data_IF_480120629083
#
_entry.id   IF_480120629083
#
_cell.length_a   1.000
_cell.length_b   1.000
_cell.length_c   1.000
_cell.angle_alpha   90.00
_cell.angle_beta   90.00
_cell.angle_gamma   90.00
#
_symmetry.space_group_name_H-M   'P 1'
#
loop_
_entity.id
_entity.type
_entity.pdbx_description
1 polymer ?
#
# COMPACT_ATOMS: atom_id res chain seq x y z
N UNK A 1 34.72 13.46 -19.66
CA UNK A 1 33.55 13.87 -20.21
C UNK A 1 33.01 12.29 -21.12
N UNK A 2 32.15 11.31 -20.13
CA UNK A 2 32.20 10.36 -21.61
C UNK A 2 30.70 10.20 -21.43
N UNK A 3 30.22 10.47 -22.59
CA UNK A 3 29.16 10.22 -23.46
C UNK A 3 28.83 8.60 -23.63
N UNK A 4 27.73 8.44 -22.55
CA UNK A 4 27.11 7.19 -22.75
C UNK A 4 25.51 7.55 -23.12
N UNK A 5 25.22 7.56 -24.29
CA UNK A 5 23.88 8.17 -25.06
C UNK A 5 24.15 6.89 -25.70
N UNK A 6 23.89 5.68 -24.69
CA UNK A 6 22.81 4.24 -25.23
C UNK A 6 21.54 4.77 -25.04
N UNK A 7 21.19 4.41 -26.51
CA UNK A 7 19.88 4.75 -26.91
C UNK A 7 19.03 3.19 -26.39
N UNK A 8 18.82 3.14 -25.83
CA UNK A 8 18.03 1.46 -25.16
C UNK A 8 16.94 1.78 -25.57
N UNK A 9 15.94 2.41 -26.23
CA UNK A 9 14.50 2.40 -26.64
C UNK A 9 13.31 2.48 -25.50
N UNK A 10 13.83 2.74 -24.28
CA UNK A 10 13.26 2.79 -22.91
C UNK A 10 14.08 4.11 -22.84
N UNK A 11 12.97 5.46 -23.22
CA UNK A 11 13.46 6.76 -22.85
C UNK A 11 14.27 7.19 -21.48
N UNK A 12 15.66 7.44 -22.28
CA UNK A 12 16.70 7.46 -20.92
C UNK A 12 16.23 8.17 -19.89
N UNK A 13 16.62 7.15 -18.93
CA UNK A 13 16.31 7.12 -17.65
C UNK A 13 16.95 7.99 -16.78
N UNK A 14 16.35 9.32 -16.04
CA UNK A 14 17.12 10.04 -15.73
C UNK A 14 17.83 9.91 -14.50
N UNK A 15 18.71 10.99 -14.36
CA UNK A 15 19.68 11.01 -13.62
C UNK A 15 19.49 10.59 -12.29
N UNK A 16 17.99 11.11 -11.69
CA UNK A 16 17.82 11.31 -10.59
C UNK A 16 16.97 9.69 -10.72
N UNK A 17 16.73 9.41 -11.43
CA UNK A 17 15.46 8.13 -11.06
C UNK A 17 17.09 6.80 -10.83
N UNK A 18 18.72 6.94 -11.73
CA UNK A 18 19.60 6.35 -11.63
C UNK A 18 19.67 6.24 -9.51
N UNK A 19 19.94 7.33 -9.18
CA UNK A 19 20.96 7.50 -7.68
C UNK A 19 19.19 7.20 -6.88
N UNK A 20 17.74 7.63 -7.85
CA UNK A 20 16.84 6.56 -6.43
C UNK A 20 17.20 5.31 -6.45
N UNK A 21 16.65 4.74 -7.90
CA UNK A 21 16.75 3.19 -7.93
C UNK A 21 18.10 2.60 -7.21
N UNK A 22 19.49 3.31 -7.06
CA UNK A 22 20.57 2.70 -6.79
C UNK A 22 20.65 3.00 -4.48
N UNK A 23 19.86 3.80 -4.64
CA UNK A 23 19.58 3.92 -3.11
C UNK A 23 18.55 2.62 -2.88
N UNK A 24 17.74 2.73 -3.44
CA UNK A 24 16.82 1.33 -3.27
C UNK A 24 17.34 -0.15 -2.94
N UNK A 25 17.98 -0.52 -3.78
CA UNK A 25 19.35 -0.76 -3.75
C UNK A 25 20.09 -1.39 -2.85
N UNK A 26 21.04 -0.46 -2.54
CA UNK A 26 21.77 -0.19 -1.45
C UNK A 26 21.03 -1.17 0.06
N UNK A 27 20.17 -0.25 -0.09
CA UNK A 27 19.03 0.20 1.41
C UNK A 27 18.57 -1.65 1.56
N UNK A 28 18.49 -2.25 0.50
CA UNK A 28 18.84 -3.86 0.09
C UNK A 28 19.64 -4.63 0.34
N UNK A 29 21.12 -4.00 0.51
CA UNK A 29 22.21 -4.99 0.41
C UNK A 29 22.74 -5.10 -0.78
N UNK A 30 22.19 -4.60 -1.74
CA UNK A 30 22.36 -4.56 -3.32
C UNK A 30 23.85 -3.56 -3.71
N UNK A 31 24.87 -3.98 -3.89
CA UNK A 31 25.65 -2.57 -3.86
C UNK A 31 25.92 -2.55 -5.50
N UNK A 32 25.59 -1.54 -6.14
CA UNK A 32 25.17 -1.17 -7.54
C UNK A 32 26.15 0.56 -8.08
N UNK A 33 27.13 0.37 -8.48
CA UNK A 33 27.78 1.54 -9.28
C UNK A 33 26.29 2.79 -10.44
N UNK A 34 25.96 1.64 -10.96
CA UNK A 34 24.77 1.67 -12.61
C UNK A 34 23.72 0.83 -12.32
N UNK A 35 22.05 1.43 -11.84
CA UNK A 35 21.46 -0.24 -12.10
C UNK A 35 21.13 -0.35 -13.42
N UNK A 36 20.96 -1.23 -13.64
CA UNK A 36 20.36 -1.63 -14.91
C UNK A 36 19.36 -1.27 -15.30
N UNK A 37 18.76 -0.85 -16.66
CA UNK A 37 18.00 0.48 -17.14
C UNK A 37 16.75 0.24 -16.43
N UNK A 38 16.51 -1.21 -16.79
CA UNK A 38 14.85 -1.57 -16.35
C UNK A 38 14.80 -1.55 -14.96
N UNK A 39 15.73 -1.55 -14.15
CA UNK A 39 15.35 -1.47 -12.49
C UNK A 39 15.41 0.46 -11.80
N UNK A 40 16.39 1.14 -12.98
CA UNK A 40 16.12 2.56 -13.20
C UNK A 40 15.13 3.15 -13.25
N UNK A 41 14.37 3.01 -14.29
CA UNK A 41 12.39 3.13 -14.81
C UNK A 41 11.89 2.52 -13.78
N UNK A 42 12.06 1.64 -13.10
CA UNK A 42 11.06 0.97 -12.70
C UNK A 42 11.09 1.51 -10.91
N UNK A 43 12.58 1.21 -10.22
CA UNK A 43 12.34 2.03 -8.87
C UNK A 43 13.07 3.59 -9.32
N UNK A 44 13.17 4.11 -9.69
CA UNK A 44 13.49 5.54 -9.65
C UNK A 44 12.08 6.30 -9.93
N UNK A 45 11.14 5.92 -10.70
CA UNK A 45 9.86 6.15 -10.26
C UNK A 45 9.19 6.20 -8.56
N UNK A 46 9.63 4.97 -7.75
CA UNK A 46 9.20 4.85 -6.49
C UNK A 46 9.69 5.08 -5.51
N UNK A 47 11.25 5.67 -5.79
CA UNK A 47 11.34 6.70 -4.49
C UNK A 47 11.10 8.22 -4.07
N UNK A 48 9.99 8.49 -5.46
CA UNK A 48 9.92 10.13 -4.81
C UNK A 48 9.22 9.87 -3.47
N UNK A 49 9.52 9.48 -2.31
CA UNK A 49 9.47 9.61 -0.96
C UNK A 49 8.80 10.68 -0.66
N UNK A 50 8.88 11.87 -1.09
CA UNK A 50 8.84 13.54 -1.10
C UNK A 50 7.56 13.43 -1.20
N UNK A 51 6.66 12.81 -2.06
CA UNK A 51 5.33 12.52 -2.37
C UNK A 51 4.57 12.37 -1.48
N UNK A 52 4.30 11.66 -0.66
CA UNK A 52 4.38 10.64 0.59
C UNK A 52 3.48 12.09 1.65
N UNK A 53 4.15 12.90 2.02
CA UNK A 53 3.90 14.22 2.93
C UNK A 53 2.92 14.72 1.86
N UNK A 54 2.94 15.22 0.54
CA UNK A 54 2.08 15.70 -0.41
C UNK A 54 0.76 14.98 0.07
N UNK A 55 0.82 13.63 -0.74
CA UNK A 55 -0.06 12.86 -0.08
C UNK A 55 -1.35 12.47 1.34
N UNK A 56 -0.70 13.15 2.16
CA UNK A 56 -1.09 12.91 3.38
C UNK A 56 -1.71 14.48 3.30
N UNK A 57 -0.81 15.55 2.81
CA UNK A 57 -1.34 16.52 3.34
C UNK A 57 -2.43 16.98 2.44
N UNK A 58 -3.19 16.31 1.20
CA UNK A 58 -4.04 16.23 0.46
C UNK A 58 -5.33 15.16 0.78
N UNK A 59 -4.63 14.29 1.41
CA UNK A 59 -5.75 13.52 2.54
C UNK A 59 -6.32 14.46 3.75
N UNK A 60 -5.42 14.66 4.16
CA UNK A 60 -6.35 15.76 5.26
C UNK A 60 -7.05 17.11 4.49
N UNK A 61 -6.96 17.39 3.87
CA UNK A 61 -7.54 18.46 2.87
C UNK A 61 -9.08 17.95 1.86
N UNK A 62 -8.68 16.66 1.62
CA UNK A 62 -9.78 16.38 0.77
C UNK A 62 -10.78 15.33 1.65
N UNK A 63 -10.12 15.41 2.95
CA UNK A 63 -10.97 14.75 4.16
C UNK A 63 -11.78 15.61 5.12
N UNK A 64 -10.89 16.51 4.82
CA UNK A 64 -11.75 18.12 5.72
C UNK A 64 -12.61 18.43 4.58
N UNK A 65 -12.21 19.09 3.06
CA UNK A 65 -13.44 18.72 2.20
C UNK A 65 -14.57 18.07 1.82
N UNK A 66 -14.80 16.25 1.79
CA UNK A 66 -15.42 15.64 2.00
C UNK A 66 -16.30 15.34 3.22
N UNK A 67 -15.30 15.69 4.42
CA UNK A 67 -16.59 16.11 5.94
C UNK A 67 -17.25 17.14 5.74
N UNK A 68 -17.06 18.41 5.09
CA UNK A 68 -17.67 19.68 5.20
C UNK A 68 -18.97 19.54 3.88
N UNK A 69 -18.88 18.71 2.96
CA UNK A 69 -19.89 18.10 2.07
C UNK A 69 -20.55 17.14 2.35
N UNK A 70 -20.67 16.21 3.19
CA UNK A 70 -21.25 15.53 4.05
C UNK A 70 -22.39 15.61 4.74
N UNK A 71 -21.59 16.43 5.80
CA UNK A 71 -21.99 17.63 6.56
C UNK A 71 -23.16 18.55 5.96
N UNK A 72 -22.94 18.70 4.55
CA UNK A 72 -23.78 19.72 4.17
C UNK A 72 -25.14 19.18 3.22
N UNK A 73 -25.05 17.78 3.27
CA UNK A 73 -25.89 17.11 2.30
C UNK A 73 -26.85 16.19 3.29
N UNK A 74 -26.08 15.47 4.10
CA UNK A 74 -27.06 14.45 5.04
C UNK A 74 -28.49 15.25 5.69
N UNK A 75 -28.12 16.66 6.05
CA UNK A 75 -29.64 17.09 6.38
C UNK A 75 -31.09 16.94 6.03
N UNK A 76 -30.35 16.75 4.40
CA UNK A 76 -31.54 16.96 3.47
C UNK A 76 -32.49 15.34 2.94
N UNK A 77 -31.68 14.33 4.08
CA UNK A 77 -31.85 13.32 3.56
C UNK A 77 -33.12 12.57 4.47
N UNK A 78 -34.60 12.31 3.97
CA UNK A 78 -35.66 12.10 4.95
C UNK A 78 -35.23 10.73 5.59
N UNK A 79 -35.34 10.36 7.06
CA UNK A 79 -35.67 9.73 8.10
C UNK A 79 -33.94 9.44 8.51
N UNK A 80 -33.01 10.06 7.80
CA UNK A 80 -31.39 9.95 8.92
C UNK A 80 -31.30 11.03 9.73
N UNK A 81 -30.83 10.58 10.97
CA UNK A 81 -30.82 11.22 12.14
C UNK A 81 -29.53 11.35 12.10
N UNK A 82 -28.42 12.46 11.49
CA UNK A 82 -27.02 12.72 11.67
C UNK A 82 -26.52 12.14 12.44
N UNK A 83 -27.27 12.18 14.09
CA UNK A 83 -26.51 11.97 15.28
C UNK A 83 -26.10 10.58 15.35
N UNK A 84 -26.58 9.53 14.28
CA UNK A 84 -26.33 7.89 14.26
C UNK A 84 -25.40 7.68 13.22
N UNK A 85 -24.74 7.96 12.53
CA UNK A 85 -23.80 7.63 11.80
C UNK A 85 -22.66 7.99 11.72
N UNK A 86 -21.84 6.67 11.35
CA UNK A 86 -20.39 7.34 11.38
C UNK A 86 -19.69 7.88 10.72
N UNK A 87 -19.11 8.93 11.48
CA UNK A 87 -18.33 10.17 10.72
C UNK A 87 -16.90 9.61 9.96
N UNK A 88 -16.38 8.43 10.66
CA UNK A 88 -15.74 7.69 9.60
C UNK A 88 -16.07 7.40 7.70
N UNK A 89 -16.55 7.27 7.24
CA UNK A 89 -17.30 7.47 6.24
C UNK A 89 -16.61 8.11 5.42
N UNK A 90 -16.03 9.74 5.56
CA UNK A 90 -15.45 10.54 4.88
C UNK A 90 -13.79 9.79 4.69
N UNK A 91 -13.18 9.86 6.15
CA UNK A 91 -11.94 9.16 6.08
C UNK A 91 -11.93 8.23 5.33
N UNK A 92 -12.76 6.72 5.53
CA UNK A 92 -12.66 5.41 4.87
C UNK A 92 -12.97 6.20 2.82
N UNK A 93 -13.72 7.22 2.68
CA UNK A 93 -13.71 7.13 1.36
C UNK A 93 -12.61 7.95 0.70
N UNK A 94 -12.15 8.89 1.55
CA UNK A 94 -10.98 9.49 1.30
C UNK A 94 -9.88 8.45 1.29
N UNK A 95 -9.50 7.41 1.95
CA UNK A 95 -8.44 6.74 2.37
C UNK A 95 -8.46 5.84 0.73
N UNK A 96 -9.80 4.85 0.05
CA UNK A 96 -10.48 4.44 -0.36
C UNK A 96 -9.59 5.18 -2.22
N UNK A 97 -10.10 6.62 -2.43
CA UNK A 97 -9.42 7.64 -3.70
C UNK A 97 -8.11 7.32 -3.32
N UNK A 98 -7.56 7.42 -2.13
CA UNK A 98 -6.09 7.65 -2.21
C UNK A 98 -5.35 6.16 -2.54
N UNK A 99 -6.20 5.33 -2.12
CA UNK A 99 -4.89 3.69 -2.01
C UNK A 99 -5.23 3.53 -3.76
N UNK A 100 -6.83 3.64 -4.34
CA UNK A 100 -6.89 2.91 -5.26
C UNK A 100 -5.96 4.25 -7.22
N UNK A 101 -5.85 5.15 -6.34
CA UNK A 101 -5.08 6.38 -7.28
C UNK A 101 -3.52 5.93 -6.62
N UNK A 102 -3.06 5.83 -5.61
CA UNK A 102 -1.69 5.47 -5.96
C UNK A 102 -1.52 4.17 -6.73
N UNK A 103 -2.21 3.29 -6.33
CA UNK A 103 -2.42 1.84 -6.96
C UNK A 103 -2.19 1.81 -8.70
N UNK A 104 -3.77 3.09 -9.16
CA UNK A 104 -3.44 3.06 -10.84
C UNK A 104 -1.87 3.98 -11.36
N UNK A 105 -1.31 4.65 -10.08
CA UNK A 105 -0.13 5.06 -10.81
C UNK A 105 0.66 4.29 -10.78
N UNK A 106 1.39 3.29 -10.17
CA UNK A 106 2.38 2.76 -10.20
C UNK A 106 1.90 1.46 -11.40
N UNK A 107 0.44 1.05 -11.29
CA UNK A 107 -0.09 0.48 -12.66
C UNK A 107 0.48 0.48 -13.43
N UNK A 108 0.15 2.12 -14.44
CA UNK A 108 0.55 2.22 -15.34
C UNK A 108 1.72 2.78 -15.51
N UNK A 109 2.49 2.85 -14.76
CA UNK A 109 4.00 2.06 -15.13
C UNK A 109 4.55 0.61 -15.62
N UNK A 110 4.00 0.39 -14.48
CA UNK A 110 4.35 -1.35 -14.18
C UNK A 110 3.45 -2.10 -15.78
N UNK A 111 2.42 -1.44 -16.40
CA UNK A 111 2.00 -1.60 -17.38
C UNK A 111 2.80 -1.32 -18.85
N UNK A 112 3.56 -0.25 -18.75
CA UNK A 112 3.77 0.31 -19.69
C UNK A 112 5.34 -0.39 -20.08
N UNK A 113 6.32 -0.44 -18.87
CA UNK A 113 6.97 -1.69 -18.49
C UNK A 113 6.85 -2.84 -19.41
N UNK A 114 5.92 -3.72 -19.32
CA UNK A 114 5.25 -4.67 -19.99
C UNK A 114 4.88 -4.51 -20.97
N UNK A 115 4.56 -3.70 -21.78
CA UNK A 115 4.61 -3.92 -23.21
C UNK A 115 5.40 -3.87 -24.14
N UNK A 116 6.82 -3.74 -23.43
CA UNK A 116 8.34 -4.22 -24.18
C UNK A 116 8.23 -5.55 -23.74
N UNK A 117 8.43 -6.18 -25.07
CA UNK A 117 8.15 -7.48 -25.23
C UNK A 117 9.50 -7.98 -24.58
N UNK A 118 11.03 -6.96 -24.95
CA UNK A 118 12.25 -7.66 -24.67
C UNK A 118 12.19 -8.04 -22.94
N UNK A 119 11.41 -7.16 -22.39
CA UNK A 119 11.35 -7.11 -20.51
C UNK A 119 10.36 -8.39 -19.89
N UNK A 120 9.68 -9.30 -20.62
CA UNK A 120 8.59 -10.12 -20.37
C UNK A 120 9.27 -11.53 -20.85
N UNK A 121 10.30 -12.32 -19.89
CA UNK A 121 10.64 -13.31 -20.29
C UNK A 121 8.99 -14.19 -19.91
N UNK A 122 8.31 -15.12 -20.48
CA UNK A 122 7.03 -15.74 -20.44
C UNK A 122 7.28 -17.07 -19.67
N UNK A 123 8.81 -17.43 -19.45
CA UNK A 123 9.09 -18.46 -18.80
C UNK A 123 9.28 -18.97 -17.96
N UNK A 124 9.62 -17.32 -17.39
CA UNK A 124 9.20 -17.12 -15.57
C UNK A 124 8.26 -17.25 -14.66
N UNK A 125 7.71 -18.35 -13.86
CA UNK A 125 6.66 -18.24 -13.70
C UNK A 125 6.30 -17.26 -12.06
N UNK A 126 4.92 -17.06 -12.09
CA UNK A 126 4.49 -15.74 -10.99
C UNK A 126 4.73 -16.43 -9.81
N UNK A 127 5.00 -15.42 -9.09
CA UNK A 127 5.12 -15.89 -6.85
C UNK A 127 3.67 -16.67 -7.18
N UNK A 128 3.70 -17.29 -6.13
CA UNK A 128 2.25 -17.58 -5.46
C UNK A 128 1.70 -16.41 -4.84
N UNK A 129 0.47 -16.25 -4.51
CA UNK A 129 0.03 -15.20 -3.69
C UNK A 129 0.38 -15.25 -2.28
N UNK A 130 0.49 -16.30 -1.27
CA UNK A 130 1.35 -16.38 -0.35
C UNK A 130 2.72 -15.92 -0.20
N UNK A 131 3.23 -15.92 -0.93
CA UNK A 131 4.68 -15.65 -0.62
C UNK A 131 4.58 -13.97 -0.80
N UNK A 132 3.82 -13.55 -2.00
CA UNK A 132 3.80 -11.57 -2.56
C UNK A 132 2.92 -10.96 -0.66
N UNK A 133 1.95 -11.76 -0.37
CA UNK A 133 1.34 -11.34 1.10
C UNK A 133 1.90 -11.38 2.11
N UNK A 134 2.61 -12.55 2.06
CA UNK A 134 3.16 -13.08 3.46
C UNK A 134 2.61 -13.28 4.07
N UNK A 135 2.07 -13.83 5.63
CA UNK A 135 1.52 -14.19 6.75
C UNK A 135 0.90 -13.03 7.73
N UNK A 136 1.90 -11.77 8.03
CA UNK A 136 0.92 -10.99 8.60
C UNK A 136 0.36 -10.11 7.97
N UNK A 137 0.60 -9.57 6.45
CA UNK A 137 0.13 -9.07 6.02
C UNK A 137 -1.60 -9.37 5.66
N UNK A 138 -1.21 -10.87 5.38
CA UNK A 138 -2.66 -11.58 5.89
C UNK A 138 -3.44 -11.45 6.39
N UNK A 139 -3.08 -11.88 7.99
CA UNK A 139 -3.02 -11.64 9.58
C UNK A 139 -4.18 -10.28 9.36
N UNK A 140 -3.26 -9.35 9.18
CA UNK A 140 -3.91 -7.92 9.39
C UNK A 140 -5.02 -7.74 8.52
N UNK A 141 -5.12 -7.80 7.29
CA UNK A 141 -6.27 -7.93 5.97
C UNK A 141 -7.45 -8.79 6.72
N UNK A 142 -6.83 -10.08 7.22
CA UNK A 142 -8.49 -11.40 7.67
C UNK A 142 -8.86 -10.34 9.12
N UNK A 143 -8.00 -10.16 9.81
CA UNK A 143 -8.68 -9.50 11.42
C UNK A 143 -9.64 -8.04 10.79
N UNK A 144 -8.88 -7.18 10.05
CA UNK A 144 -9.57 -5.31 9.80
C UNK A 144 -10.85 -6.46 9.36
N UNK A 145 -10.81 -7.24 8.19
CA UNK A 145 -12.24 -6.87 7.84
C UNK A 145 -13.15 -8.10 7.73
N UNK A 146 -12.48 -9.24 8.52
CA UNK A 146 -13.27 -10.23 9.04
C UNK A 146 -13.97 -10.51 10.41
N UNK A 147 -12.24 -10.07 10.82
CA UNK A 147 -12.69 -9.58 12.59
C UNK A 147 -13.78 -8.04 12.60
N UNK A 148 -13.41 -6.92 11.80
CA UNK A 148 -14.04 -5.93 11.75
C UNK A 148 -15.87 -6.56 11.57
N UNK A 149 -16.32 -7.17 11.05
CA UNK A 149 -17.17 -7.44 10.30
C UNK A 149 -18.03 -8.83 11.71
N UNK A 150 -17.45 -9.09 12.23
CA UNK A 150 -17.69 -10.51 13.39
C UNK A 150 -18.47 -9.07 13.86
N UNK A 151 -17.70 -8.02 14.40
CA UNK A 151 -17.81 -7.14 15.61
C UNK A 151 -19.11 -6.39 15.10
N UNK A 152 -19.23 -5.15 13.75
CA UNK A 152 -20.28 -5.30 13.53
C UNK A 152 -21.33 -5.71 13.61
N UNK A 153 -21.52 -7.40 13.03
CA UNK A 153 -22.56 -8.24 13.44
C UNK A 153 -22.78 -8.69 14.91
N UNK A 154 -21.93 -8.46 15.39
CA UNK A 154 -22.29 -8.78 16.98
C UNK A 154 -23.08 -7.66 17.75
N UNK A 155 -22.39 -6.21 17.64
CA UNK A 155 -23.39 -4.75 17.36
C UNK A 155 -24.47 -5.06 17.07
N UNK A 156 -24.76 -5.54 15.85
CA UNK A 156 -26.13 -5.13 15.09
C UNK A 156 -27.14 -5.90 15.96
N UNK A 157 -26.91 -7.55 16.60
CA UNK A 157 -27.21 -8.52 17.17
C UNK A 157 -27.59 -8.02 18.98
N UNK A 158 -26.69 -7.23 19.42
CA UNK A 158 -26.77 -7.03 20.49
C UNK A 158 -27.19 -5.68 21.20
N UNK A 159 -27.34 -4.89 20.49
CA UNK A 159 -27.32 -3.66 20.93
C UNK A 159 -27.75 -2.62 20.09
N UNK A 160 -28.91 -1.75 20.48
CA UNK A 160 -29.84 -0.94 20.12
C UNK A 160 -29.61 0.03 18.87
N UNK A 161 -27.89 0.23 19.10
CA UNK A 161 -26.79 0.94 18.08
C UNK A 161 -27.04 0.25 16.42
N UNK A 162 -28.02 -0.43 15.84
CA UNK A 162 -28.05 -0.54 14.12
C UNK A 162 -27.09 0.25 13.92
N UNK A 163 -27.97 1.35 13.50
CA UNK A 163 -27.65 2.33 12.61
C UNK A 163 -26.05 2.62 12.93
N UNK A 164 -25.22 2.70 13.51
CA UNK A 164 -24.08 2.63 13.93
C UNK A 164 -23.37 1.28 13.19
N UNK A 165 -23.51 0.36 13.52
CA UNK A 165 -23.17 -0.87 12.69
C UNK A 165 -23.51 -1.71 11.86
N UNK A 166 -24.54 -0.93 11.13
CA UNK A 166 -24.69 -1.34 9.79
C UNK A 166 -23.88 -0.39 8.78
N UNK A 167 -23.72 0.88 9.41
CA UNK A 167 -23.20 1.95 8.48
C UNK A 167 -21.30 1.88 8.48
N UNK A 168 -21.19 1.27 9.96
CA UNK A 168 -19.46 0.70 9.82
C UNK A 168 -19.09 -0.78 8.96
N UNK A 169 -20.28 -1.39 8.76
CA UNK A 169 -20.51 -2.91 8.06
C UNK A 169 -20.44 -2.48 6.50
N UNK A 170 -20.73 -1.24 6.30
CA UNK A 170 -20.65 -1.01 5.10
C UNK A 170 -19.72 -0.24 4.78
N UNK A 171 -18.85 0.16 5.51
CA UNK A 171 -17.59 0.86 5.60
C UNK A 171 -16.21 -0.24 5.26
N UNK A 172 -16.84 -1.17 5.93
CA UNK A 172 -15.70 -2.17 5.84
C UNK A 172 -15.49 -3.01 4.62
N UNK A 173 -17.24 -3.09 4.25
CA UNK A 173 -17.19 -3.91 2.91
C UNK A 173 -16.62 -2.67 1.68
N UNK A 174 -16.75 -1.74 1.88
CA UNK A 174 -15.88 -1.01 0.63
C UNK A 174 -14.88 -0.73 0.43
N UNK A 175 -13.60 -0.89 1.87
CA UNK A 175 -12.31 -1.12 1.97
C UNK A 175 -11.91 -2.57 1.56
N UNK A 176 -12.65 -3.28 1.86
CA UNK A 176 -12.72 -4.72 1.56
C UNK A 176 -12.27 -4.59 0.24
N UNK A 177 -13.69 -3.95 -0.68
CA UNK A 177 -13.60 -3.94 -2.35
C UNK A 177 -12.14 -3.16 -2.98
N UNK A 178 -11.68 -1.92 -2.19
CA UNK A 178 -10.71 -1.26 -2.80
C UNK A 178 -9.65 -2.17 -2.75
N UNK A 179 -9.45 -2.78 -1.74
CA UNK A 179 -8.20 -3.50 -1.28
C UNK A 179 -7.95 -4.55 -2.07
N UNK A 180 -9.53 -5.56 -2.40
CA UNK A 180 -9.24 -6.43 -3.43
C UNK A 180 -8.61 -6.08 -4.61
N UNK A 181 -9.36 -4.73 -5.22
CA UNK A 181 -9.12 -4.34 -6.39
C UNK A 181 -7.05 -4.25 -6.48
N UNK A 182 -6.94 -3.65 -5.38
CA UNK A 182 -5.40 -3.23 -5.39
C UNK A 182 -4.67 -4.62 -5.16
N UNK A 183 -4.85 -5.85 -4.48
CA UNK A 183 -4.36 -6.61 -4.47
C UNK A 183 -4.16 -7.93 -5.66
N UNK A 184 -6.26 -7.93 -6.32
CA UNK A 184 -6.06 -8.48 -7.46
C UNK A 184 -5.11 -7.74 -8.31
N UNK A 185 -4.92 -6.73 -8.84
CA UNK A 185 -3.79 -5.89 -9.47
C UNK A 185 -2.35 -6.20 -9.46
N UNK A 186 -1.87 -6.31 -8.13
CA UNK A 186 -0.92 -6.59 -7.75
C UNK A 186 -0.26 -7.88 -7.68
N UNK A 187 -1.24 -8.85 -7.89
CA UNK A 187 -1.57 -10.41 -7.82
C UNK A 187 -1.37 -10.91 -9.46
N UNK A 188 -1.91 -9.90 -10.16
CA UNK A 188 -2.19 -10.59 -11.61
C UNK A 188 -1.23 -9.65 -12.56
N UNK A 189 0.07 -8.68 -12.50
CA UNK A 189 0.24 -8.00 -12.52
C UNK A 189 1.63 -9.05 -13.31
N UNK A 190 2.14 -8.40 -14.48
CA UNK A 190 2.92 -9.30 -15.00
C UNK A 190 4.66 -9.36 -14.48
N UNK A 191 5.39 -10.36 -14.99
CA UNK A 191 6.20 -10.59 -14.51
C UNK A 191 7.34 -9.37 -15.12
N UNK A 192 8.18 -8.71 -14.40
CA UNK A 192 9.16 -7.72 -14.87
C UNK A 192 10.32 -8.08 -14.45
N UNK A 193 11.44 -9.08 -15.59
CA UNK A 193 12.36 -9.50 -15.11
C UNK A 193 13.07 -10.35 -16.26
N UNK A 194 14.78 -9.77 -16.43
CA UNK A 194 15.42 -10.78 -17.42
C UNK A 194 16.22 -11.60 -16.89
N UNK A 195 16.37 -11.72 -15.68
CA UNK A 195 17.50 -12.89 -14.98
C UNK A 195 16.95 -13.16 -13.59
N UNK A 196 17.41 -13.56 -12.62
CA UNK A 196 16.64 -14.31 -11.35
C UNK A 196 16.96 -13.29 -10.64
N UNK A 197 18.26 -12.82 -10.56
CA UNK A 197 18.35 -11.12 -9.87
C UNK A 197 17.10 -10.62 -10.05
N UNK A 198 17.10 -9.51 -11.12
CA UNK A 198 15.98 -8.76 -11.78
C UNK A 198 14.51 -9.73 -11.13
N UNK A 199 14.33 -10.83 -11.34
CA UNK A 199 13.15 -11.21 -10.56
C UNK A 199 12.59 -11.22 -8.92
N UNK A 200 13.97 -11.41 -8.50
CA UNK A 200 14.02 -11.36 -6.73
C UNK A 200 13.71 -9.18 -6.66
N UNK A 201 13.89 -8.77 -7.17
CA UNK A 201 13.42 -7.17 -7.30
C UNK A 201 11.74 -7.03 -7.81
N UNK A 202 11.59 -7.84 -8.69
CA UNK A 202 10.42 -7.89 -9.18
C UNK A 202 9.09 -8.46 -7.63
N UNK A 203 9.51 -9.30 -7.35
CA UNK A 203 8.77 -10.06 -6.20
C UNK A 203 9.28 -9.40 -4.72
N UNK A 204 10.68 -8.61 -4.47
CA UNK A 204 10.20 -7.56 -3.37
C UNK A 204 9.26 -6.48 -3.58
N UNK A 205 9.44 -5.34 -4.72
CA UNK A 205 8.38 -4.92 -5.60
C UNK A 205 6.81 -5.04 -5.49
N UNK A 206 6.62 -6.40 -5.53
CA UNK A 206 4.87 -6.58 -5.29
C UNK A 206 4.69 -6.92 -4.08
N UNK A 207 5.36 -7.13 -3.12
CA UNK A 207 5.27 -7.13 -1.90
C UNK A 207 5.48 -5.92 -1.25
N UNK A 208 5.96 -5.06 -1.67
CA UNK A 208 5.78 -3.57 -0.98
C UNK A 208 4.71 -3.03 -1.61
N UNK A 209 4.03 -3.11 -2.92
CA UNK A 209 3.34 -2.58 -3.70
C UNK A 209 2.15 -3.35 -3.15
N UNK A 210 1.73 -4.83 -2.66
CA UNK A 210 0.93 -4.86 -1.46
C UNK A 210 0.73 -4.60 -0.24
N UNK A 211 2.27 -4.09 0.81
CA UNK A 211 1.95 -3.77 1.72
C UNK A 211 1.50 -2.50 1.88
N UNK A 212 1.50 -1.44 0.50
CA UNK A 212 1.10 -0.09 0.59
C UNK A 212 -0.38 -0.07 0.50
N UNK A 213 -1.43 -1.25 0.31
CA UNK A 213 -2.93 -1.22 0.16
C UNK A 213 -3.08 -0.83 1.61
N UNK A 214 -2.35 -0.70 2.82
CA UNK A 214 -2.46 -0.86 4.27
C UNK A 214 -3.81 -1.43 4.76
N UNK A 215 -4.31 -1.96 4.57
CA UNK A 215 -5.75 -2.70 5.26
C UNK A 215 -6.18 -2.13 6.25
N UNK A 216 -5.12 -2.29 6.91
CA UNK A 216 -5.61 -1.78 8.75
C UNK A 216 -5.93 -0.57 9.02
N UNK A 217 -5.97 0.14 8.04
CA UNK A 217 -6.13 2.01 7.97
C UNK A 217 -7.78 1.84 7.81
N UNK A 218 -8.20 1.06 7.24
CA UNK A 218 -10.16 0.89 7.74
C UNK A 218 -10.42 0.39 8.50
N UNK A 219 -9.29 0.21 9.65
CA UNK A 219 -9.83 0.32 11.70
C UNK A 219 -10.15 1.32 12.26
N UNK A 220 -9.12 2.39 11.78
CA UNK A 220 -9.04 3.78 12.18
C UNK A 220 -10.34 4.23 12.65
N UNK A 221 -10.92 4.72 11.38
CA UNK A 221 -11.88 5.65 12.07
C UNK A 221 -12.65 5.27 13.14
N UNK A 222 -12.60 3.88 13.23
CA UNK A 222 -13.42 3.33 14.64
C UNK A 222 -12.85 4.44 15.67
N UNK A 223 -11.72 4.90 15.74
CA UNK A 223 -11.06 5.61 16.47
C UNK A 223 -11.86 6.80 16.86
N UNK A 224 -12.14 7.63 16.01
CA UNK A 224 -12.68 8.64 15.64
C UNK A 224 -13.96 8.68 16.67
N UNK A 225 -14.88 7.60 15.71
CA UNK A 225 -16.01 7.69 16.63
C UNK A 225 -16.00 7.60 18.18
N UNK A 226 -15.28 6.71 18.55
CA UNK A 226 -14.63 6.93 20.09
C UNK A 226 -14.12 7.94 20.99
N UNK A 227 -13.81 8.84 20.13
CA UNK A 227 -13.76 10.02 20.85
C UNK A 227 -14.88 10.93 20.89
N UNK A 228 -16.07 10.77 20.07
CA UNK A 228 -17.15 11.24 19.68
C UNK A 228 -18.40 10.51 20.96
N UNK A 229 -17.70 9.37 20.98
CA UNK A 229 -18.93 8.25 22.04
C UNK A 229 -20.03 7.98 21.21
N UNK A 230 -19.80 7.51 20.11
CA UNK A 230 -21.02 7.22 19.19
C UNK A 230 -20.77 5.58 19.03
N UNK A 231 -20.25 4.76 19.49
CA UNK A 231 -20.33 3.44 19.88
C UNK A 231 -20.42 3.06 21.09
N UNK A 232 -21.62 1.76 21.10
CA UNK A 232 -21.87 1.25 22.21
C UNK A 232 -20.97 0.47 23.57
N UNK A 233 -20.87 1.59 24.68
CA UNK A 233 -20.12 1.57 25.63
C UNK A 233 -19.56 0.45 25.88
N UNK A 234 -20.15 -0.61 25.53
CA UNK A 234 -20.13 -2.01 26.08
C UNK A 234 -18.78 -2.68 25.09
N UNK A 235 -18.88 -2.07 23.62
CA UNK A 235 -17.96 -2.55 22.55
C UNK A 235 -16.37 -1.71 23.07
N UNK A 236 -16.20 -0.56 23.79
CA UNK A 236 -15.58 0.01 23.77
C UNK A 236 -13.84 -0.61 23.93
N UNK A 237 -13.55 -1.41 24.53
CA UNK A 237 -12.61 -2.04 25.05
C UNK A 237 -11.81 -2.89 23.77
N UNK A 238 -13.02 -3.30 23.47
CA UNK A 238 -13.19 -4.58 22.30
C UNK A 238 -12.80 -3.98 20.99
N UNK A 239 -13.15 -2.59 20.58
CA UNK A 239 -13.28 -1.82 19.53
C UNK A 239 -11.39 -1.20 19.37
N UNK A 240 -10.79 -0.77 20.84
CA UNK A 240 -9.87 -0.21 20.79
C UNK A 240 -8.71 -1.74 20.79
N UNK A 241 -9.08 -2.94 21.07
CA UNK A 241 -7.61 -3.66 21.17
C UNK A 241 -8.12 -4.55 19.59
N UNK A 242 -9.40 -4.45 19.14
CA UNK A 242 -9.10 -4.64 17.32
C UNK A 242 -8.12 -3.66 16.83
N UNK A 243 -8.35 -2.37 16.51
CA UNK A 243 -7.63 -1.96 15.91
C UNK A 243 -6.32 -1.52 16.50
N UNK A 244 -5.80 -1.65 17.76
CA UNK A 244 -4.36 -2.47 18.04
C UNK A 244 -3.96 -3.11 17.44
N UNK A 245 -4.95 -4.52 17.20
CA UNK A 245 -4.36 -5.62 16.50
C UNK A 245 -4.28 -5.63 15.37
N UNK A 246 -5.05 -5.05 14.54
CA UNK A 246 -5.07 -4.61 13.40
C UNK A 246 -3.85 -3.72 12.66
N UNK A 247 -3.40 -2.74 13.44
CA UNK A 247 -2.63 -2.19 13.17
C UNK A 247 -0.88 -2.73 13.58
N UNK A 248 -0.92 -3.27 14.53
CA UNK A 248 0.26 -3.88 15.24
C UNK A 248 0.34 -5.34 14.10
N UNK A 249 -0.41 -5.86 13.50
CA UNK A 249 -0.27 -6.85 12.35
C UNK A 249 0.39 -6.18 11.14
N UNK A 250 -0.37 -4.97 10.70
CA UNK A 250 0.23 -4.85 9.83
C UNK A 250 1.80 -3.86 9.84
N UNK A 251 2.01 -3.03 10.95
CA UNK A 251 3.44 -2.53 11.19
C UNK A 251 4.56 -4.00 11.72
N UNK A 252 4.03 -5.32 11.95
CA UNK A 252 4.93 -6.24 11.70
C UNK A 252 4.94 -6.39 10.04
N UNK A 253 4.13 -6.53 9.60
CA UNK A 253 4.22 -6.87 7.82
C UNK A 253 5.34 -5.87 7.42
N UNK A 254 5.07 -4.41 7.54
CA UNK A 254 5.82 -3.26 6.97
C UNK A 254 7.35 -3.23 7.77
N UNK A 255 7.33 -4.08 8.97
CA UNK A 255 9.00 -4.06 9.57
C UNK A 255 9.43 -4.97 8.87
N UNK A 256 8.95 -6.57 9.08
CA UNK A 256 9.58 -7.27 8.19
C UNK A 256 10.19 -7.36 6.87
N UNK A 257 8.89 -6.73 6.26
CA UNK A 257 8.85 -6.56 4.82
C UNK A 257 10.25 -5.71 4.17
N UNK A 258 10.34 -5.25 5.11
CA UNK A 258 11.33 -3.28 5.07
C UNK A 258 12.77 -4.00 5.15
N UNK A 259 12.95 -4.95 6.23
CA UNK A 259 13.95 -5.81 6.66
C UNK A 259 14.41 -6.71 5.54
N UNK A 260 14.20 -7.41 4.45
CA UNK A 260 14.00 -8.27 3.57
C UNK A 260 14.70 -7.69 2.95
N UNK A 261 16.39 -8.49 2.24
CA UNK A 261 17.28 -8.20 2.08
C UNK A 261 17.58 -8.76 0.32
N UNK A 262 18.26 -8.15 -0.44
CA UNK A 262 17.74 -8.86 -1.67
C UNK A 262 19.00 -10.07 -1.72
N UNK A 263 18.84 -11.12 -2.66
CA UNK A 263 20.08 -12.33 -2.79
C UNK A 263 21.09 -11.95 -3.72
N UNK A 264 21.87 -12.27 -3.36
CA UNK A 264 23.32 -12.20 -4.52
C UNK A 264 23.06 -12.29 -5.68
N UNK A 265 23.31 -11.02 -6.43
CA UNK A 265 23.15 -11.39 -7.80
C UNK A 265 23.90 -10.24 -8.95
N UNK A 266 23.22 -10.18 -9.74
CA UNK A 266 23.91 -9.16 -10.81
C UNK A 266 23.15 -7.48 -11.01
N UNK A 267 22.81 -6.99 -10.08
CA UNK A 267 22.19 -5.75 -9.96
C UNK A 267 22.37 -4.62 -11.21
N UNK A 268 23.58 -5.14 -11.78
CA UNK A 268 24.26 -3.96 -12.52
C UNK A 268 25.95 -3.76 -12.29
N UNK A 269 26.63 -3.32 -13.04
CA UNK A 269 28.21 -3.03 -12.83
C UNK A 269 28.31 -2.66 -11.28
N UNK A 270 29.67 -3.86 -10.83
CA UNK A 270 29.73 -3.43 -8.92
C UNK A 270 30.64 -1.79 -9.25
N UNK A 271 30.52 -1.10 -7.47
CA UNK A 271 30.78 -0.25 -7.34
C UNK A 271 32.12 -0.44 -7.09
N UNK A 272 33.19 0.34 -7.66
CA UNK A 272 34.47 0.16 -7.99
C UNK A 272 35.62 0.33 -6.52
N UNK A 273 34.34 1.26 -5.70
CA UNK A 273 34.86 1.45 -4.48
C UNK A 273 34.34 0.31 -3.36
N UNK A 274 35.03 -0.59 -2.74
CA UNK A 274 34.80 -0.99 -1.49
C UNK A 274 34.55 0.47 -0.57
N UNK A 275 32.93 -0.16 -0.02
CA UNK A 275 32.80 0.37 1.08
C UNK A 275 33.44 0.31 2.17
N UNK A 276 34.33 1.24 2.86
CA UNK A 276 35.12 1.43 3.48
C UNK A 276 34.85 0.92 4.38
N UNK A 277 35.62 -0.19 5.03
CA UNK A 277 35.71 -1.15 6.71
C UNK A 277 35.09 0.34 7.36
N UNK A 278 34.28 0.40 8.13
CA UNK A 278 33.90 0.91 9.02
C UNK A 278 34.97 0.52 10.31
N UNK A 279 36.12 1.11 10.31
CA UNK A 279 37.15 0.65 11.62
C UNK A 279 36.15 1.10 12.91
N UNK A 280 36.11 -0.05 13.73
CA UNK A 280 35.35 -0.32 15.10
C UNK A 280 35.82 1.05 15.73
#
# INVERSE_FOLDING_TARGET
>A
MVETEGDWGLGTATHREAVAAREWLVRRGALVHIPRPLLTVRLGQRNRRRVWFGYYAVFVVLAFACYAFVHWLVPDLPDVRDEDMTEGLVLTSVYCALQLATWRTWSRVDRGLASHEALNDPSLPRPPWRTVLGGWFTASTAVTFVGGAGLGVAMVVTTPARTYASSWLGLLAIGALSTAVVLTGVLRAPVIADDEATRAVDDLVRTENANHALPAMFAVPVVFDLFEGKQPSAFTGVLIGYVVLSVGLQLVAVVVHSRQVLPPGDYGPPSAEPVGSAEA
#
